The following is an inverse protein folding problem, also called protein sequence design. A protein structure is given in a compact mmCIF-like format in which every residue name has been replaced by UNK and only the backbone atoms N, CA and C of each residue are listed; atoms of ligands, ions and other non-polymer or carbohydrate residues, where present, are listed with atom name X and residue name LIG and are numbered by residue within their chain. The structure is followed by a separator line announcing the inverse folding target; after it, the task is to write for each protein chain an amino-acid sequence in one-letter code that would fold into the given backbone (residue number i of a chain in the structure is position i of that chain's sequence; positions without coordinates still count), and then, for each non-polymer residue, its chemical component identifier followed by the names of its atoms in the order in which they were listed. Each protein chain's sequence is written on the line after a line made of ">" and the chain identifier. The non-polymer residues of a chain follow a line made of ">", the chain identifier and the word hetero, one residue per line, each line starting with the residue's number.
data_IF_906837179303
#
_entry.id   IF_906837179303
#
_cell.length_a   1.000
_cell.length_b   1.000
_cell.length_c   1.000
_cell.angle_alpha   90.00
_cell.angle_beta   90.00
_cell.angle_gamma   90.00
#
_symmetry.space_group_name_H-M   'P 1'
#
loop_
_entity.id
_entity.type
_entity.pdbx_description
1 polymer ?
#
# COMPACT_ATOMS: atom_id res chain seq x y z
N UNK A 1 3.73 -6.21 -32.54
CA UNK A 1 2.36 -6.01 -31.21
C UNK A 1 3.81 -5.50 -30.05
N UNK A 2 2.93 -4.41 -29.12
CA UNK A 2 4.13 -4.30 -27.51
C UNK A 2 4.27 -5.69 -27.16
N UNK A 3 5.32 -5.85 -26.53
CA UNK A 3 5.39 -7.02 -25.27
C UNK A 3 4.88 -6.37 -23.99
N UNK A 4 3.72 -7.01 -23.16
CA UNK A 4 3.05 -7.12 -21.97
C UNK A 4 4.25 -6.34 -20.87
N UNK A 5 3.91 -5.52 -20.20
CA UNK A 5 4.83 -5.28 -19.22
C UNK A 5 4.65 -5.49 -17.39
N UNK A 6 5.93 -6.60 -17.20
CA UNK A 6 5.41 -7.41 -16.46
C UNK A 6 5.73 -6.60 -14.89
N UNK A 7 5.02 -6.79 -14.08
CA UNK A 7 4.51 -6.39 -13.04
C UNK A 7 3.35 -4.74 -12.78
N UNK A 8 3.51 -4.22 -13.78
CA UNK A 8 2.17 -3.51 -14.24
C UNK A 8 0.92 -3.88 -14.66
N UNK A 9 0.13 -3.01 -14.13
CA UNK A 9 -0.96 -3.53 -14.48
C UNK A 9 -1.26 -3.46 -16.10
N UNK A 10 -2.20 -4.73 -16.38
CA UNK A 10 -2.61 -5.33 -17.41
C UNK A 10 -3.73 -3.54 -18.50
N UNK A 11 -3.02 -3.52 -19.38
CA UNK A 11 -3.77 -2.13 -20.16
C UNK A 11 -4.40 -2.92 -21.40
N UNK A 12 -5.64 -2.48 -21.73
CA UNK A 12 -6.36 -2.56 -23.00
C UNK A 12 -4.97 -3.02 -24.16
N UNK A 13 -5.38 -3.25 -25.26
CA UNK A 13 -4.30 -3.55 -26.28
C UNK A 13 -3.09 -3.89 -26.31
N UNK A 14 -2.55 -5.04 -25.76
CA UNK A 14 -1.92 -5.97 -25.38
C UNK A 14 -2.09 -6.97 -25.70
N UNK A 15 -0.99 -7.63 -26.56
CA UNK A 15 -1.36 -9.26 -26.78
C UNK A 15 -1.81 -10.50 -25.81
N UNK A 16 -2.83 -11.04 -26.02
CA UNK A 16 -2.62 -12.50 -24.78
C UNK A 16 -3.60 -12.23 -23.58
N UNK A 17 -4.08 -10.91 -23.39
CA UNK A 17 -5.14 -11.12 -22.47
C UNK A 17 -6.72 -10.11 -22.90
N UNK A 18 -7.90 -11.03 -23.33
CA UNK A 18 -9.05 -10.59 -23.83
C UNK A 18 -10.20 -10.55 -22.55
N UNK A 19 -10.03 -10.42 -21.20
CA UNK A 19 -10.47 -10.40 -20.21
C UNK A 19 -9.64 -9.62 -19.09
N UNK A 20 -8.71 -8.86 -19.40
CA UNK A 20 -8.22 -7.77 -18.56
C UNK A 20 -7.91 -8.31 -17.11
N UNK A 21 -7.63 -9.70 -16.51
CA UNK A 21 -6.86 -10.83 -15.58
C UNK A 21 -6.02 -10.99 -15.54
N UNK A 22 -4.75 -10.71 -14.92
CA UNK A 22 -3.15 -10.74 -14.82
C UNK A 22 -2.77 -12.42 -14.96
N UNK A 23 -2.29 -12.56 -16.53
CA UNK A 23 -2.27 -14.02 -16.47
C UNK A 23 -0.53 -14.30 -16.19
N UNK A 24 0.67 -12.94 -15.31
CA UNK A 24 1.81 -13.57 -15.18
C UNK A 24 2.30 -12.44 -14.10
N UNK A 25 2.58 -13.27 -13.11
CA UNK A 25 3.42 -11.72 -11.65
C UNK A 25 4.81 -11.78 -11.96
N UNK A 26 5.30 -10.95 -11.88
CA UNK A 26 6.81 -10.71 -11.68
C UNK A 26 7.78 -11.66 -10.62
N UNK A 27 6.97 -12.07 -9.60
CA UNK A 27 7.60 -12.77 -8.18
C UNK A 27 6.43 -12.83 -7.17
N UNK A 28 6.23 -13.66 -6.20
CA UNK A 28 5.53 -14.02 -5.28
C UNK A 28 4.86 -12.96 -4.30
N UNK A 29 5.74 -11.73 -4.33
CA UNK A 29 5.79 -10.70 -3.65
C UNK A 29 4.48 -9.87 -4.50
N UNK A 30 4.88 -9.31 -5.49
CA UNK A 30 3.88 -8.76 -6.69
C UNK A 30 2.50 -9.70 -6.46
N UNK A 31 2.46 -11.28 -6.59
CA UNK A 31 0.99 -12.14 -6.43
C UNK A 31 0.42 -11.29 -5.26
N UNK A 32 1.47 -11.52 -4.17
CA UNK A 32 0.45 -11.47 -2.84
C UNK A 32 0.03 -9.83 -2.62
N UNK A 33 0.57 -8.76 -3.60
CA UNK A 33 0.53 -7.39 -3.57
C UNK A 33 -1.22 -7.15 -4.29
N UNK A 34 -1.24 -7.69 -5.11
CA UNK A 34 -2.20 -7.93 -6.09
C UNK A 34 -3.25 -8.78 -5.56
N UNK A 35 -3.23 -9.99 -4.85
CA UNK A 35 -4.52 -10.83 -4.53
C UNK A 35 -4.95 -10.15 -3.10
N UNK A 36 -4.08 -9.30 -1.96
CA UNK A 36 -4.39 -8.47 -0.98
C UNK A 36 -4.79 -7.30 -0.93
N UNK A 37 -4.24 -6.37 -2.23
CA UNK A 37 -4.50 -4.98 -2.10
C UNK A 37 -4.66 -4.48 -3.43
N UNK A 38 -4.61 -5.34 -3.96
CA UNK A 38 -4.98 -4.89 -6.15
C UNK A 38 -4.56 -4.05 -6.19
N UNK A 39 -2.93 -3.90 -5.84
CA UNK A 39 -1.81 -3.12 -6.43
C UNK A 39 -0.91 -4.34 -7.05
N UNK A 40 0.12 -3.64 -8.16
CA UNK A 40 1.31 -4.30 -8.48
C UNK A 40 2.48 -3.97 -7.69
N UNK A 41 3.53 -4.82 -7.98
CA UNK A 41 4.64 -4.25 -7.16
C UNK A 41 5.31 -2.96 -8.18
N UNK A 42 5.24 -2.42 -9.16
CA UNK A 42 5.52 -1.18 -9.79
C UNK A 42 4.64 -0.15 -9.01
N UNK A 43 3.64 -0.60 -8.79
CA UNK A 43 2.06 0.22 -7.90
C UNK A 43 3.09 0.74 -6.46
N UNK A 44 3.33 -0.51 -5.81
CA UNK A 44 3.98 -0.17 -4.57
C UNK A 44 5.33 0.60 -4.95
N UNK A 45 6.54 0.53 -5.58
CA UNK A 45 7.18 1.43 -6.30
C UNK A 45 7.30 2.75 -6.33
N UNK A 46 6.14 3.32 -7.05
CA UNK A 46 5.49 4.17 -7.53
C UNK A 46 5.03 5.01 -6.12
N UNK A 47 4.35 4.56 -5.34
CA UNK A 47 3.83 5.01 -4.17
C UNK A 47 4.92 5.03 -3.09
N UNK A 48 6.21 4.25 -2.98
CA UNK A 48 7.37 4.63 -2.10
C UNK A 48 8.29 5.85 -2.75
N UNK A 49 8.24 5.55 -4.17
CA UNK A 49 9.11 6.65 -4.52
C UNK A 49 8.28 7.92 -4.24
N UNK A 50 7.07 8.54 -4.07
CA UNK A 50 6.30 9.37 -3.98
C UNK A 50 5.51 9.89 -2.38
N UNK A 51 6.49 8.85 -1.75
CA UNK A 51 6.73 9.15 -0.08
C UNK A 51 8.13 9.05 0.62
N UNK A 52 9.05 9.70 -1.10
CA UNK A 52 11.00 9.83 -0.56
C UNK A 52 11.25 8.67 0.01
N UNK A 53 10.64 7.40 0.03
CA UNK A 53 11.14 6.37 0.44
C UNK A 53 10.93 6.15 2.00
N UNK A 54 10.01 7.09 2.39
CA UNK A 54 9.36 7.12 3.57
C UNK A 54 8.46 6.78 4.21
N UNK A 55 8.38 6.59 5.54
CA UNK A 55 6.83 6.15 6.32
C UNK A 55 5.72 7.69 5.80
N UNK A 56 4.69 7.47 5.14
CA UNK A 56 3.56 8.57 5.32
C UNK A 56 3.22 9.03 6.13
N UNK A 57 3.83 8.70 7.61
CA UNK A 57 3.08 9.13 8.64
C UNK A 57 4.05 9.93 9.23
N UNK A 58 5.41 9.09 9.85
CA UNK A 58 5.72 9.38 10.70
C UNK A 58 7.50 9.83 10.29
N UNK A 59 7.36 10.40 8.57
CA UNK A 59 8.38 10.85 7.61
C UNK A 59 10.02 9.52 8.15
N UNK A 60 9.96 8.42 8.69
CA UNK A 60 11.13 7.38 8.72
C UNK A 60 11.46 6.19 7.65
N UNK A 61 12.49 6.26 7.51
CA UNK A 61 13.14 5.47 6.33
C UNK A 61 12.93 3.88 6.93
N UNK A 62 13.29 3.94 8.10
CA UNK A 62 13.09 2.25 9.06
C UNK A 62 11.83 2.18 8.84
N UNK A 63 11.71 0.96 8.20
CA UNK A 63 9.89 -0.07 8.16
C UNK A 63 9.64 -0.76 9.20
N UNK A 64 10.84 -1.17 10.28
CA UNK A 64 10.36 -1.49 11.87
C UNK A 64 9.16 -3.33 11.31
N UNK A 65 9.73 -3.54 9.93
CA UNK A 65 8.83 -4.52 9.21
C UNK A 65 10.13 -6.10 9.70
N UNK A 66 9.58 -7.53 9.19
CA UNK A 66 10.44 -8.18 9.08
C UNK A 66 11.66 -8.31 7.75
N UNK A 67 12.87 -8.67 8.13
CA UNK A 67 13.75 -8.70 7.61
C UNK A 67 13.60 -10.00 6.44
N UNK A 68 13.40 -9.63 5.17
CA UNK A 68 13.61 -10.96 4.65
C UNK A 68 14.89 -11.32 3.88
N UNK A 69 15.15 -12.53 3.58
CA UNK A 69 16.23 -13.39 3.03
C UNK A 69 17.32 -11.93 2.29
N UNK A 70 16.29 -11.18 1.37
CA UNK A 70 17.44 -10.24 1.14
C UNK A 70 17.97 -8.97 1.64
N UNK A 71 17.64 -9.40 3.22
CA UNK A 71 18.55 -8.18 4.24
C UNK A 71 17.52 -7.05 4.38
N UNK A 72 16.43 -6.90 3.79
CA UNK A 72 15.46 -5.60 3.46
C UNK A 72 14.24 -5.61 4.33
N UNK A 73 13.89 -5.05 4.95
CA UNK A 73 12.24 -5.12 5.32
C UNK A 73 11.60 -3.99 4.68
N UNK A 74 10.27 -4.66 3.74
CA UNK A 74 8.93 -3.65 3.11
C UNK A 74 8.36 -2.66 4.34
N UNK A 75 8.03 -1.48 3.43
CA UNK A 75 6.47 -0.90 4.56
C UNK A 75 5.23 -1.58 3.89
N UNK A 76 4.44 -1.52 5.24
CA UNK A 76 3.51 -2.38 4.97
C UNK A 76 2.47 -1.31 4.06
N UNK A 77 1.49 -1.68 3.69
CA UNK A 77 0.59 -1.25 2.69
C UNK A 77 -0.82 -1.16 3.40
N UNK A 78 -0.83 0.08 3.93
CA UNK A 78 -2.37 1.03 4.49
C UNK A 78 -3.10 0.71 3.32
N UNK A 79 -4.26 0.56 3.84
CA UNK A 79 -5.81 0.64 3.58
C UNK A 79 -7.05 0.85 4.36
N UNK A 80 -7.87 1.38 3.69
CA UNK A 80 -8.81 1.33 4.74
C UNK A 80 -9.67 0.12 5.30
N UNK A 81 -10.03 -0.22 6.20
CA UNK A 81 -10.81 -1.05 6.59
C UNK A 81 -12.60 -1.39 6.22
N UNK A 82 -12.82 -2.11 5.35
CA UNK A 82 -14.37 -1.89 4.99
C UNK A 82 -14.92 -3.28 5.13
N UNK A 83 -16.37 -3.28 5.20
CA UNK A 83 -17.08 -4.50 5.67
C UNK A 83 -16.70 -4.94 4.03
N UNK A 84 -16.26 -7.11 3.94
CA UNK A 84 -16.40 -7.45 2.89
C UNK A 84 -14.95 -6.94 2.37
N UNK A 85 -14.16 -6.22 2.84
CA UNK A 85 -12.89 -5.94 1.81
C UNK A 85 -11.96 -7.26 1.46
N UNK A 86 -12.00 -8.37 2.48
CA UNK A 86 -11.49 -9.36 1.99
C UNK A 86 -11.88 -10.53 0.73
N UNK A 87 -13.56 -10.07 0.63
CA UNK A 87 -13.99 -10.72 -0.32
C UNK A 87 -13.83 -9.87 -1.57
N UNK A 88 -13.93 -8.97 -1.91
CA UNK A 88 -13.60 -7.86 -2.95
C UNK A 88 -12.71 -8.19 -3.78
N UNK A 89 -13.11 -7.97 -5.28
CA UNK A 89 -11.96 -8.13 -6.23
C UNK A 89 -10.86 -7.43 -6.12
N UNK A 90 -9.47 -7.53 -6.38
CA UNK A 90 -8.19 -6.62 -6.45
C UNK A 90 -8.53 -5.02 -7.48
N UNK A 91 -9.46 -5.67 -8.40
CA UNK A 91 -9.87 -3.70 -9.08
C UNK A 91 -10.67 -2.98 -7.94
N UNK A 92 -11.62 -3.32 -7.20
CA UNK A 92 -12.63 -2.54 -6.30
C UNK A 92 -11.36 -2.44 -5.03
N UNK A 93 -10.73 -3.48 -3.94
CA UNK A 93 -9.39 -3.13 -3.07
C UNK A 93 -8.70 -2.11 -3.33
N UNK A 94 -7.92 -1.90 -4.25
CA UNK A 94 -7.28 -0.84 -4.64
C UNK A 94 -7.63 0.45 -4.10
N UNK A 95 -8.96 0.75 -4.27
CA UNK A 95 -9.61 1.77 -5.02
C UNK A 95 -9.86 2.34 -2.53
N UNK A 96 -9.32 1.19 -1.80
CA UNK A 96 -9.12 1.49 -0.68
C UNK A 96 -7.68 1.82 0.02
N UNK A 97 -6.47 1.48 -0.76
CA UNK A 97 -5.45 1.74 -0.58
C UNK A 97 -5.20 3.45 0.02
N UNK A 98 -4.41 3.52 1.24
CA UNK A 98 -3.91 4.48 1.22
C UNK A 98 -2.48 5.17 0.93
N UNK A 99 -1.43 4.68 1.18
CA UNK A 99 -0.41 4.61 1.46
C UNK A 99 0.78 3.68 1.75
N UNK A 100 1.90 4.13 2.17
CA UNK A 100 3.12 2.82 2.55
C UNK A 100 3.43 3.19 4.13
N UNK A 101 3.71 2.77 5.15
CA UNK A 101 3.52 3.07 6.21
C UNK A 101 4.50 2.20 7.22
N UNK A 102 5.53 2.65 8.18
CA UNK A 102 6.50 1.62 8.92
C UNK A 102 5.25 0.99 9.83
N UNK A 103 5.83 -0.19 10.73
CA UNK A 103 4.93 -1.20 11.05
C UNK A 103 4.53 -0.30 12.59
N UNK A 104 5.09 0.00 12.95
CA UNK A 104 4.77 1.21 14.29
C UNK A 104 3.57 2.08 13.84
N UNK A 105 3.63 3.19 12.60
CA UNK A 105 2.72 3.74 12.12
C UNK A 105 1.55 2.88 12.06
N UNK A 106 1.63 1.93 11.21
CA UNK A 106 0.78 1.52 10.65
C UNK A 106 -0.42 0.15 11.87
N UNK A 107 0.35 -0.23 12.88
CA UNK A 107 -0.03 -1.08 13.74
C UNK A 107 -0.55 -0.37 15.21
N UNK A 108 -0.06 0.98 15.63
CA UNK A 108 -0.41 1.87 16.85
C UNK A 108 -0.82 3.05 16.69
N UNK A 109 -0.58 3.85 15.55
CA UNK A 109 -0.84 4.99 14.92
C UNK A 109 -1.77 5.64 14.63
N UNK A 110 -2.17 4.89 13.45
CA UNK A 110 -3.32 5.05 12.90
C UNK A 110 -4.60 4.93 13.26
N UNK A 111 -4.84 3.59 13.85
CA UNK A 111 -6.14 3.68 14.26
C UNK A 111 -6.93 4.96 15.43
N UNK A 112 -5.29 5.40 15.78
CA UNK A 112 -5.71 6.58 16.82
C UNK A 112 -6.23 7.36 15.80
N UNK A 113 -5.53 8.00 14.67
CA UNK A 113 -5.58 8.83 14.02
C UNK A 113 -7.30 8.85 13.09
N UNK A 114 -7.61 7.88 13.00
CA UNK A 114 -9.15 7.73 12.19
C UNK A 114 -10.49 8.33 13.43
N UNK A 115 -10.07 8.85 14.09
CA UNK A 115 -10.84 9.50 14.75
C UNK A 115 -10.20 11.18 14.24
N UNK A 116 -10.48 11.88 13.12
CA UNK A 116 -9.70 13.64 12.96
C UNK A 116 -10.18 14.15 13.65
N UNK A 117 -11.74 13.71 14.64
CA UNK A 117 -12.16 15.01 15.38
C UNK A 117 -11.16 15.09 16.79
N UNK A 118 -11.07 13.81 17.13
CA UNK A 118 -10.35 13.67 18.61
C UNK A 118 -8.69 13.99 17.95
N UNK A 119 -8.68 14.00 17.33
CA UNK A 119 -6.89 14.22 16.61
C UNK A 119 -6.92 15.82 17.01
N UNK A 120 -7.62 16.80 15.98
CA UNK A 120 -7.72 17.73 16.01
C UNK A 120 -8.01 18.99 17.47
N UNK A 121 -8.62 18.24 18.34
CA UNK A 121 -8.67 17.86 19.64
C UNK A 121 -7.64 18.09 20.25
N UNK A 122 -6.87 17.11 20.33
CA UNK A 122 -5.67 16.51 21.19
C UNK A 122 -4.63 17.79 20.57
N UNK A 123 -4.28 18.10 19.37
CA UNK A 123 -3.32 18.97 18.58
C UNK A 123 -3.47 20.33 19.61
N UNK A 124 -4.98 21.06 19.72
CA UNK A 124 -5.49 22.00 20.31
C UNK A 124 -4.72 21.90 21.72
N UNK A 125 -5.13 21.15 22.46
CA UNK A 125 -4.69 21.02 23.48
C UNK A 125 -3.47 20.65 23.95
N UNK A 126 -2.56 19.98 23.28
CA UNK A 126 -0.71 19.78 23.21
C UNK A 126 -0.40 21.27 22.84
N UNK A 127 -1.10 21.90 22.31
CA UNK A 127 -0.77 23.59 21.36
C UNK A 127 -0.58 24.67 22.96
N UNK A 128 -1.79 24.19 23.62
CA UNK A 128 -2.28 24.99 24.65
C UNK A 128 -0.79 24.97 26.21
N UNK A 129 -0.33 23.62 26.17
CA UNK A 129 0.29 22.96 26.72
C UNK A 129 1.96 23.19 26.52
N UNK A 130 2.59 23.22 25.39
CA UNK A 130 3.56 23.82 24.66
C UNK A 130 4.33 24.84 25.25
#
# INVERSE_FOLDING_TARGET
>A
MKKMPIGKRFVKGFSGNPNGRPKKFLNEKDQRYYWNYGIRLAEYNEMLASQDGKCGICGKTETGGRIFASGKAGFAIDHKHVDGYSKMPPEEKRKYVRGLLCVACNNRVLSLLEDVDLVRKAEKYLEKYR
#
